data_IF_634420171744
#
_entry.id   IF_634420171744
#
_cell.length_a   1.000
_cell.length_b   1.000
_cell.length_c   1.000
_cell.angle_alpha   90.00
_cell.angle_beta   90.00
_cell.angle_gamma   90.00
#
_symmetry.space_group_name_H-M   'P 1'
#
loop_
_entity.id
_entity.type
_entity.pdbx_description
1 polymer ?
#
# COMPACT_ATOMS: atom_id res chain seq x y z
N UNK A 1 11.40 2.17 4.65
CA UNK A 1 9.92 1.42 4.35
C UNK A 1 9.16 2.56 3.79
N UNK A 2 8.35 2.68 2.54
CA UNK A 2 7.78 3.67 2.31
C UNK A 2 6.12 2.90 2.25
N UNK A 3 4.99 3.53 2.33
CA UNK A 3 4.14 2.73 2.34
C UNK A 3 2.68 4.10 1.84
N UNK A 4 1.61 3.43 1.42
CA UNK A 4 0.55 4.02 1.05
C UNK A 4 -0.55 3.74 2.24
N UNK A 5 -1.25 4.43 2.91
CA UNK A 5 -2.37 4.01 3.33
C UNK A 5 -3.58 4.23 2.48
N UNK A 6 -4.49 3.74 2.34
CA UNK A 6 -6.11 4.64 1.81
C UNK A 6 -6.92 3.88 2.73
N UNK A 7 -7.59 4.96 2.96
CA UNK A 7 -9.46 4.86 4.18
C UNK A 7 -10.17 5.12 3.57
N UNK A 8 -10.70 4.07 3.60
CA UNK A 8 -12.19 3.55 2.70
C UNK A 8 -13.17 3.75 3.57
N UNK A 9 -14.64 3.44 3.18
CA UNK A 9 -15.86 3.58 4.33
C UNK A 9 -15.29 2.56 5.10
N UNK A 10 -16.89 2.30 5.88
CA UNK A 10 -17.29 1.00 7.04
C UNK A 10 -15.79 0.92 7.54
N UNK A 11 -15.00 1.52 8.22
CA UNK A 11 -13.92 1.05 8.72
C UNK A 11 -12.71 0.19 8.08
N UNK A 12 -12.64 0.21 6.74
CA UNK A 12 -11.98 -0.66 5.95
C UNK A 12 -10.69 0.47 6.01
N UNK A 13 -9.57 0.05 5.57
CA UNK A 13 -8.37 0.38 4.93
C UNK A 13 -7.57 -0.76 3.98
N UNK A 14 -6.87 0.19 3.18
CA UNK A 14 -6.14 -0.79 2.38
C UNK A 14 -4.55 -0.27 2.47
N UNK A 15 -3.54 -0.98 3.04
CA UNK A 15 -1.83 -0.47 2.75
C UNK A 15 -1.04 -0.87 1.73
N UNK A 16 -0.49 -0.21 1.01
CA UNK A 16 0.67 -0.50 0.17
C UNK A 16 1.97 0.06 0.37
N UNK A 17 2.87 -1.16 0.86
CA UNK A 17 3.95 -1.18 1.22
C UNK A 17 4.91 -1.60 -0.01
N UNK A 18 6.63 -1.02 0.29
CA UNK A 18 7.42 -1.29 -0.51
C UNK A 18 7.05 -0.31 -1.94
N UNK A 19 6.65 0.78 -1.58
CA UNK A 19 6.46 2.05 -2.92
C UNK A 19 7.29 2.66 -3.01
N UNK A 20 8.14 2.68 -4.15
CA UNK A 20 9.39 3.06 -4.91
C UNK A 20 8.85 4.66 -4.83
N UNK A 21 7.76 4.91 -5.60
CA UNK A 21 7.10 6.31 -5.60
C UNK A 21 5.87 6.69 -5.38
N UNK A 22 5.53 7.40 -4.59
CA UNK A 22 4.38 8.08 -3.76
C UNK A 22 4.04 9.38 -4.87
N UNK A 23 2.53 9.20 -5.57
CA UNK A 23 1.86 9.89 -6.37
C UNK A 23 0.59 10.96 -5.58
N UNK A 24 0.54 10.58 -4.26
CA UNK A 24 -0.13 11.36 -3.82
C UNK A 24 0.04 12.06 -2.42
N UNK A 25 -0.62 13.35 -2.04
CA UNK A 25 -0.36 13.46 -0.81
C UNK A 25 -1.22 13.03 0.81
N UNK A 26 -0.67 13.02 1.67
CA UNK A 26 -1.67 13.03 2.69
C UNK A 26 -2.75 14.21 2.75
N UNK A 27 -3.96 13.26 3.00
CA UNK A 27 -5.02 13.81 3.03
C UNK A 27 -6.13 14.07 1.89
N UNK A 28 -5.58 13.66 0.56
CA UNK A 28 -5.95 13.67 -0.43
C UNK A 28 -6.83 12.06 -0.76
N UNK A 29 -7.85 12.94 -1.31
CA UNK A 29 -9.00 12.30 -2.21
C UNK A 29 -8.27 11.36 -3.46
N UNK A 30 -8.98 9.93 -3.42
CA UNK A 30 -8.41 9.49 -4.69
C UNK A 30 -9.54 8.46 -5.22
N UNK A 31 -9.54 8.28 -6.38
CA UNK A 31 -10.48 7.95 -7.27
C UNK A 31 -10.27 6.27 -7.71
N UNK A 32 -11.13 5.68 -7.61
CA UNK A 32 -10.99 4.22 -8.47
C UNK A 32 -10.49 4.09 -9.67
N UNK A 33 -9.25 3.28 -9.21
CA UNK A 33 -8.06 3.35 -11.05
C UNK A 33 -7.53 4.46 -10.61
N UNK A 34 -7.25 5.34 -9.65
CA UNK A 34 -6.50 6.20 -9.85
C UNK A 34 -5.17 5.68 -9.98
N UNK A 35 -3.86 6.37 -10.50
CA UNK A 35 -2.61 5.66 -10.02
C UNK A 35 -1.99 6.47 -8.62
N UNK A 36 -1.77 5.78 -7.77
CA UNK A 36 -1.00 6.30 -5.90
C UNK A 36 0.64 6.37 -6.30
N UNK A 37 0.86 5.37 -6.45
CA UNK A 37 2.33 5.12 -6.75
C UNK A 37 2.82 3.78 -7.48
N UNK A 38 4.29 3.83 -7.38
CA UNK A 38 4.50 2.71 -8.01
C UNK A 38 5.40 1.68 -7.31
N UNK A 39 5.31 0.45 -7.39
CA UNK A 39 5.93 -0.35 -6.45
C UNK A 39 7.50 -0.25 -6.43
N UNK A 40 8.19 -1.01 -5.04
CA UNK A 40 9.33 -0.93 -5.42
C UNK A 40 9.91 -2.20 -4.49
N UNK A 41 10.55 -2.58 -3.45
CA UNK A 41 10.98 -3.57 -2.89
C UNK A 41 12.24 -4.53 -3.42
N UNK A 42 12.84 -4.20 -4.66
CA UNK A 42 14.00 -4.34 -4.84
C UNK A 42 15.52 -3.92 -3.64
N UNK A 43 16.17 -4.75 -3.40
CA UNK A 43 17.12 -4.02 -2.04
C UNK A 43 17.80 -3.25 -2.34
N UNK A 44 18.08 -1.89 -1.62
CA UNK A 44 18.63 -0.99 -1.87
C UNK A 44 18.17 -0.12 -2.92
N UNK A 45 16.71 -0.08 -3.19
CA UNK A 45 16.24 0.60 -3.75
C UNK A 45 15.31 1.90 -2.69
N UNK A 46 14.82 3.13 -3.21
CA UNK A 46 13.58 3.33 -2.31
C UNK A 46 12.15 2.74 -2.03
N UNK A 47 12.38 2.82 -0.80
CA UNK A 47 11.37 2.37 0.00
C UNK A 47 11.39 0.52 0.08
N UNK A 48 12.42 0.21 -0.36
CA UNK A 48 12.85 -1.27 0.29
C UNK A 48 12.28 -1.60 1.42
N UNK A 49 13.32 -1.00 2.09
CA UNK A 49 13.65 -1.54 3.37
C UNK A 49 14.33 -2.92 3.64
N UNK A 50 15.46 -2.83 4.78
CA UNK A 50 16.65 -3.94 5.26
C UNK A 50 16.07 -5.20 4.97
N UNK A 51 15.08 -5.58 4.99
CA UNK A 51 15.00 -7.07 4.49
C UNK A 51 14.34 -7.11 3.33
N UNK A 52 14.24 -6.30 2.50
CA UNK A 52 13.18 -6.78 1.52
C UNK A 52 14.65 -7.79 0.32
N UNK A 53 14.03 -8.66 -0.23
CA UNK A 53 14.45 -10.17 -0.85
C UNK A 53 14.65 -9.90 -2.34
N UNK A 54 12.89 -8.86 -3.03
CA UNK A 54 13.20 -8.36 -4.58
C UNK A 54 11.96 -7.26 -4.73
N UNK A 55 11.37 -7.27 -5.70
CA UNK A 55 10.60 -6.22 -5.65
C UNK A 55 9.09 -6.74 -5.87
N UNK A 56 8.59 -6.26 -4.69
CA UNK A 56 6.81 -6.68 -4.87
C UNK A 56 6.38 -5.63 -4.46
N UNK A 57 5.04 -5.75 -4.19
CA UNK A 57 4.19 -4.78 -3.66
C UNK A 57 3.60 -5.61 -2.14
N UNK A 58 3.25 -5.15 -1.34
CA UNK A 58 3.12 -5.57 0.29
C UNK A 58 1.71 -4.98 -0.08
N UNK A 59 0.79 -5.49 0.56
CA UNK A 59 -0.70 -5.44 -0.01
C UNK A 59 -1.60 -6.07 1.40
N UNK A 60 -1.81 -4.86 2.39
CA UNK A 60 -3.04 -5.32 3.40
C UNK A 60 -4.35 -5.04 3.37
N UNK A 61 -5.17 -5.71 3.91
CA UNK A 61 -6.31 -4.61 4.13
C UNK A 61 -6.89 -5.23 5.41
N UNK A 62 -7.56 -4.01 6.57
CA UNK A 62 -7.31 -3.88 7.40
C UNK A 62 -8.93 -3.43 7.67
N UNK A 63 -9.77 -4.55 8.91
CA UNK A 63 -10.55 -3.67 9.65
C UNK A 63 -10.36 -3.28 10.65
N UNK A 64 -11.06 -1.85 11.00
CA UNK A 64 -10.74 -1.21 12.28
C UNK A 64 -9.56 -1.31 12.87
N UNK A 65 -8.61 -0.85 11.70
CA UNK A 65 -7.35 -1.51 12.12
C UNK A 65 -6.07 -2.83 11.89
N UNK A 66 -7.41 -3.81 12.17
CA UNK A 66 -6.72 -5.21 12.56
C UNK A 66 -6.72 -5.76 10.90
N UNK A 67 -5.05 -6.61 10.61
CA UNK A 67 -5.28 -7.18 9.24
C UNK A 67 -6.45 -8.24 9.54
N UNK A 68 -6.74 -7.99 8.47
CA UNK A 68 -8.07 -9.30 7.37
C UNK A 68 -7.42 -9.65 5.89
N UNK A 69 -7.89 -10.82 5.74
CA UNK A 69 -7.47 -11.63 4.79
C UNK A 69 -7.92 -10.91 3.06
N UNK A 70 -6.62 -10.06 2.47
CA UNK A 70 -7.26 -9.56 1.35
C UNK A 70 -7.52 -10.25 0.09
N UNK A 71 -7.71 -11.78 0.35
CA UNK A 71 -8.14 -12.45 -1.01
C UNK A 71 -10.14 -11.96 -0.78
N UNK A 72 -10.33 -11.99 0.65
CA UNK A 72 -11.99 -11.75 0.43
C UNK A 72 -12.75 -10.58 0.20
N UNK A 73 -11.48 -9.69 -0.87
CA UNK A 73 -11.60 -8.34 -0.69
C UNK A 73 -11.23 -8.00 -2.03
N UNK A 74 -10.18 -9.06 -3.14
CA UNK A 74 -10.09 -8.72 -4.19
C UNK A 74 -10.93 -9.88 -5.09
N UNK A 75 -11.13 -9.13 -6.22
CA UNK A 75 -12.34 -9.58 -7.37
C UNK A 75 -11.79 -10.60 -7.86
#
# INVERSE_FOLDING_TARGET
YSYIMLIHANKLSTVYGHVNVISVKDDQFVSKGQIIGHSGGAPGTRGAGPFSTGSHLHFEVRINGVPANPLNYLP
#
